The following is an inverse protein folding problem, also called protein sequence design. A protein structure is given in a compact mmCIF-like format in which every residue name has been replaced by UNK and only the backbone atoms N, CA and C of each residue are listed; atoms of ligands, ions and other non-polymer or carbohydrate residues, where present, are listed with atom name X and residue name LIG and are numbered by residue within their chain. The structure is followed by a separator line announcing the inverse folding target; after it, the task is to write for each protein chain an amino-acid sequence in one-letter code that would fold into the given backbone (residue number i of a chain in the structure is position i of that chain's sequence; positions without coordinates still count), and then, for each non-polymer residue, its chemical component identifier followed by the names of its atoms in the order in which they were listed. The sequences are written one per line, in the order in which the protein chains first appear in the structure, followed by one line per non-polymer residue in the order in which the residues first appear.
data_IF_144716009039
#
_entry.id   IF_144716009039
#
_cell.length_a   1.000
_cell.length_b   1.000
_cell.length_c   1.000
_cell.angle_alpha   90.00
_cell.angle_beta   90.00
_cell.angle_gamma   90.00
#
_symmetry.space_group_name_H-M   'P 1'
#
loop_
_entity.id
_entity.type
_entity.pdbx_description
1 polymer ?
#
# COMPACT_ATOMS: atom_id res chain seq x y z
N UNK A 1 -23.48 -13.00 21.84
CA UNK A 1 -22.77 -12.72 21.15
C UNK A 1 -23.30 -14.06 20.20
N UNK A 2 -23.60 -14.00 18.95
CA UNK A 2 -24.43 -14.80 17.88
C UNK A 2 -23.33 -15.94 17.81
N UNK A 3 -23.72 -17.65 17.64
CA UNK A 3 -22.97 -18.66 16.83
C UNK A 3 -21.96 -18.36 15.86
N UNK A 4 -22.36 -17.30 14.92
CA UNK A 4 -21.68 -17.16 13.91
C UNK A 4 -20.43 -16.11 14.02
N UNK A 5 -20.39 -15.23 15.22
CA UNK A 5 -19.42 -14.45 15.60
C UNK A 5 -18.45 -15.16 16.31
N UNK A 6 -19.28 -16.12 17.19
CA UNK A 6 -17.98 -17.17 17.72
C UNK A 6 -17.36 -18.18 17.13
N UNK A 7 -17.60 -18.95 15.96
CA UNK A 7 -16.99 -18.80 15.10
C UNK A 7 -16.22 -18.24 13.86
N UNK A 8 -16.27 -17.25 13.64
CA UNK A 8 -15.31 -16.20 12.74
C UNK A 8 -14.24 -15.57 13.74
N UNK A 9 -14.29 -15.67 15.17
CA UNK A 9 -13.12 -15.39 16.18
C UNK A 9 -12.26 -16.33 16.13
N UNK A 10 -12.92 -17.94 16.28
CA UNK A 10 -12.13 -18.92 16.41
C UNK A 10 -11.02 -19.13 14.89
N UNK A 11 -11.47 -18.60 14.09
CA UNK A 11 -10.62 -18.77 12.99
C UNK A 11 -10.07 -17.44 12.77
N UNK A 12 -10.21 -16.65 13.11
CA UNK A 12 -9.08 -15.31 13.25
C UNK A 12 -8.10 -15.74 14.72
N UNK A 13 -8.16 -16.55 15.21
CA UNK A 13 -6.65 -17.04 16.20
C UNK A 13 -6.42 -17.62 16.05
N UNK A 14 -6.46 -18.61 14.77
CA UNK A 14 -5.65 -19.28 14.16
C UNK A 14 -4.83 -18.87 13.18
N UNK A 15 -4.91 -17.81 13.20
CA UNK A 15 -4.05 -16.76 11.68
C UNK A 15 -2.45 -16.50 12.83
N UNK A 16 -1.79 -16.58 11.53
CA UNK A 16 -0.31 -16.13 12.30
C UNK A 16 -0.64 -14.39 12.70
N UNK A 17 0.22 -13.51 13.40
CA UNK A 17 -0.31 -12.30 13.66
C UNK A 17 -0.17 -11.17 12.56
N UNK A 18 0.67 -11.60 11.54
CA UNK A 18 1.00 -10.82 10.08
C UNK A 18 -0.11 -11.17 9.61
N UNK A 19 -0.85 -12.46 9.47
CA UNK A 19 -2.01 -12.32 8.64
C UNK A 19 -3.43 -12.19 9.50
N UNK A 20 -3.31 -11.87 10.67
CA UNK A 20 -4.17 -10.82 11.60
C UNK A 20 -4.03 -9.43 11.22
N UNK A 21 -2.35 -9.11 10.77
CA UNK A 21 -2.57 -7.57 10.53
C UNK A 21 -3.18 -7.10 8.91
N UNK A 22 -2.37 -8.20 8.31
CA UNK A 22 -3.27 -8.15 6.56
C UNK A 22 -4.72 -8.07 6.86
N UNK A 23 -5.09 -8.68 7.49
CA UNK A 23 -6.80 -8.54 7.71
C UNK A 23 -7.56 -7.67 8.29
N UNK A 24 -7.12 -7.16 9.50
CA UNK A 24 -7.11 -5.71 10.06
C UNK A 24 -7.05 -5.19 9.44
N UNK A 25 -5.64 -4.41 7.86
CA UNK A 25 -5.51 -3.92 7.37
C UNK A 25 -6.12 -3.62 6.23
N UNK A 26 -7.05 -4.57 5.78
CA UNK A 26 -8.09 -5.07 4.65
C UNK A 26 -9.47 -4.01 5.31
N UNK A 27 -9.95 -4.81 6.23
CA UNK A 27 -10.93 -4.04 6.80
C UNK A 27 -11.00 -2.24 7.07
N UNK A 28 -9.78 -1.85 7.70
CA UNK A 28 -9.59 -0.49 7.64
C UNK A 28 -9.41 0.05 6.30
N UNK A 29 -9.06 -0.21 5.21
CA UNK A 29 -9.58 0.11 3.64
C UNK A 29 -10.20 0.17 3.22
N UNK A 30 -11.29 -0.54 3.85
CA UNK A 30 -12.78 -0.74 3.99
C UNK A 30 -13.54 0.53 4.50
N UNK A 31 -13.20 0.77 5.36
CA UNK A 31 -13.78 1.51 6.50
C UNK A 31 -14.58 0.80 7.37
N UNK A 32 -14.17 -0.66 7.73
CA UNK A 32 -15.09 -1.09 8.45
C UNK A 32 -14.75 -1.32 9.90
N UNK A 33 -14.50 -0.65 10.92
CA UNK A 33 -14.48 -0.27 11.84
C UNK A 33 -14.57 -1.52 12.44
N UNK A 34 -16.01 -2.65 12.40
CA UNK A 34 -16.09 -2.97 13.27
C UNK A 34 -16.05 -4.64 12.79
N UNK A 35 -15.36 -4.89 12.16
CA UNK A 35 -14.48 -6.04 11.50
C UNK A 35 -13.12 -6.13 12.19
N UNK A 36 -12.60 -4.43 11.54
CA UNK A 36 -11.48 -4.33 12.07
C UNK A 36 -11.10 -4.42 13.62
N UNK A 37 -12.15 -3.66 14.12
CA UNK A 37 -12.27 -3.86 16.16
C UNK A 37 -12.33 -5.74 16.38
N UNK A 38 -13.55 -6.55 15.78
CA UNK A 38 -12.89 -7.96 15.88
C UNK A 38 -11.47 -8.75 15.53
N UNK A 39 -10.74 -8.71 14.71
CA UNK A 39 -10.02 -9.22 14.21
C UNK A 39 -8.74 -8.66 15.29
N UNK A 40 -8.63 -7.22 15.73
CA UNK A 40 -7.83 -6.48 16.67
C UNK A 40 -7.94 -7.22 18.16
N UNK A 41 -9.65 -7.53 18.45
CA UNK A 41 -9.58 -8.32 19.49
C UNK A 41 -9.57 -9.33 19.81
N UNK A 42 -10.00 -10.44 18.96
CA UNK A 42 -9.29 -11.58 18.69
C UNK A 42 -7.70 -11.48 19.17
N UNK A 43 -6.88 -10.67 18.78
CA UNK A 43 -5.17 -11.03 18.83
C UNK A 43 -4.96 -11.26 20.24
N UNK A 44 -3.82 -12.31 20.28
CA UNK A 44 -4.00 -12.57 22.18
C UNK A 44 -3.53 -11.36 22.79
N UNK A 45 -3.72 -11.33 24.23
CA UNK A 45 -3.07 -10.55 25.15
C UNK A 45 -1.68 -11.01 25.98
N UNK A 46 -0.53 -10.28 25.62
CA UNK A 46 0.91 -10.40 26.12
C UNK A 46 0.72 -9.70 27.16
N UNK A 47 0.62 -10.32 28.53
CA UNK A 47 0.80 -9.87 30.09
C UNK A 47 -0.24 -9.05 30.38
N UNK A 48 -1.66 -9.07 29.81
CA UNK A 48 -2.61 -9.11 29.57
C UNK A 48 -2.52 -7.03 29.70
N UNK A 49 -1.88 -6.32 29.17
CA UNK A 49 -1.41 -5.60 28.97
C UNK A 49 -1.57 -4.33 27.46
N UNK A 50 -0.46 -5.98 26.57
CA UNK A 50 -0.71 -5.42 25.41
C UNK A 50 -1.50 -6.25 24.26
N UNK A 51 -1.31 -6.20 23.42
CA UNK A 51 -1.61 -7.26 22.02
C UNK A 51 -0.32 -7.64 21.84
N UNK A 52 -0.24 -8.97 20.79
CA UNK A 52 0.75 -9.80 20.40
C UNK A 52 1.72 -8.56 19.46
N UNK A 53 2.88 -8.65 19.89
CA UNK A 53 3.78 -7.75 19.33
C UNK A 53 4.02 -7.61 17.94
N UNK A 54 4.16 -8.81 17.28
CA UNK A 54 3.66 -9.09 15.69
C UNK A 54 2.66 -8.38 14.87
N UNK A 55 1.82 -8.40 15.75
CA UNK A 55 0.95 -8.28 14.90
C UNK A 55 0.91 -6.63 15.07
N UNK A 56 0.76 -5.83 16.16
CA UNK A 56 1.26 -4.53 16.14
C UNK A 56 1.91 -3.69 15.17
N UNK A 57 3.63 -4.72 15.24
CA UNK A 57 4.25 -4.24 14.20
C UNK A 57 3.94 -4.19 13.07
N UNK A 58 3.55 -5.06 12.66
CA UNK A 58 3.25 -5.83 11.22
C UNK A 58 2.18 -4.59 10.57
N UNK A 59 0.64 -4.38 11.02
CA UNK A 59 -0.38 -3.79 11.24
C UNK A 59 0.56 -1.72 10.74
N UNK A 60 1.46 -1.58 12.19
CA UNK A 60 1.51 -0.27 11.78
C UNK A 60 2.66 -0.20 10.85
N UNK A 61 4.14 -0.41 10.75
CA UNK A 61 5.06 -0.42 9.94
C UNK A 61 4.27 -0.45 8.17
N UNK A 62 3.88 -1.78 7.65
CA UNK A 62 3.18 -1.47 6.88
C UNK A 62 1.69 -0.22 6.14
N UNK A 63 0.67 -0.14 7.39
CA UNK A 63 0.38 1.51 7.64
C UNK A 63 1.63 2.54 7.01
N UNK A 64 2.65 2.74 7.39
CA UNK A 64 3.92 3.36 7.25
C UNK A 64 4.76 3.55 5.59
N UNK A 65 4.60 1.99 5.31
CA UNK A 65 4.73 1.93 4.56
C UNK A 65 3.98 2.27 3.15
N UNK A 66 2.62 2.32 3.29
CA UNK A 66 1.49 2.54 2.58
C UNK A 66 1.71 4.20 2.37
N UNK A 67 1.70 4.89 3.41
CA UNK A 67 1.92 6.29 3.50
C UNK A 67 2.94 7.10 2.82
N UNK A 68 4.40 6.31 3.13
CA UNK A 68 5.20 6.73 2.58
C UNK A 68 5.25 6.91 0.79
N UNK A 69 4.58 5.57 0.36
CA UNK A 69 4.78 4.77 -0.67
C UNK A 69 3.41 6.17 -1.65
N UNK A 70 2.18 6.51 -1.13
CA UNK A 70 1.33 7.48 -1.31
C UNK A 70 1.97 8.78 -1.74
N UNK A 71 2.51 8.92 -0.59
CA UNK A 71 3.29 10.16 -0.77
C UNK A 71 4.23 10.27 -1.62
N UNK A 72 4.78 9.62 -2.90
CA UNK A 72 5.80 9.99 -3.43
C UNK A 72 5.06 9.53 -4.57
N UNK A 73 3.82 8.63 -5.02
CA UNK A 73 2.47 8.65 -5.74
C UNK A 73 2.27 9.70 -6.36
N UNK A 74 1.65 10.83 -5.41
CA UNK A 74 1.14 12.04 -5.44
C UNK A 74 2.38 12.95 -5.76
N UNK A 75 3.34 12.97 -5.20
CA UNK A 75 4.66 13.80 -5.91
C UNK A 75 4.71 13.44 -7.01
N UNK A 76 4.80 12.72 -8.16
CA UNK A 76 5.11 11.93 -9.27
C UNK A 76 3.79 12.30 -9.81
N UNK A 77 2.72 12.21 -9.74
CA UNK A 77 1.35 12.35 -10.22
C UNK A 77 1.52 14.34 -10.47
N UNK A 78 1.93 14.73 -9.57
CA UNK A 78 1.80 16.28 -9.91
C UNK A 78 3.01 16.50 -10.64
N UNK A 79 3.78 15.98 -10.53
CA UNK A 79 5.52 16.42 -11.77
C UNK A 79 5.07 16.31 -12.93
N UNK A 80 3.83 14.80 -13.30
CA UNK A 80 3.52 14.65 -14.72
C UNK A 80 2.36 15.31 -14.87
N UNK A 81 1.68 15.58 -14.17
CA UNK A 81 0.12 16.61 -14.83
C UNK A 81 1.13 18.23 -14.95
N UNK A 82 2.23 18.55 -14.11
CA UNK A 82 3.25 19.80 -14.37
C UNK A 82 3.58 19.95 -15.61
N UNK A 83 4.06 18.73 -16.15
CA UNK A 83 5.32 18.63 -16.99
C UNK A 83 4.29 18.82 -18.55
N UNK A 84 2.68 18.13 -18.50
CA UNK A 84 1.62 18.16 -19.58
C UNK A 84 0.97 19.24 -19.62
N UNK A 85 1.09 20.28 -18.60
CA UNK A 85 0.88 21.77 -18.46
C UNK A 85 1.74 22.65 -19.34
N UNK A 86 3.17 22.17 -18.59
CA UNK A 86 4.03 23.08 -19.77
C UNK A 86 4.30 22.90 -20.85
N UNK A 87 3.95 21.69 -21.66
CA UNK A 87 4.03 21.38 -22.89
C UNK A 87 2.97 21.29 -23.74
N UNK A 88 1.70 21.70 -23.09
CA UNK A 88 0.39 22.74 -24.01
C UNK A 88 0.99 24.18 -23.85
N UNK A 89 1.55 24.67 -22.90
CA UNK A 89 1.44 25.90 -22.82
C UNK A 89 2.73 26.93 -23.23
N UNK A 90 3.49 25.91 -23.90
CA UNK A 90 5.05 26.71 -24.01
C UNK A 90 5.48 25.78 -25.18
N UNK A 91 5.04 26.03 -26.65
CA UNK A 91 5.63 25.39 -27.36
C UNK A 91 6.81 25.06 -27.30
N UNK A 92 7.58 26.22 -27.08
CA UNK A 92 9.73 26.48 -27.35
C UNK A 92 9.68 25.15 -26.41
N UNK A 93 8.91 24.37 -25.07
CA UNK A 93 9.48 23.46 -24.54
C UNK A 93 8.89 22.27 -24.28
N UNK A 94 8.48 22.37 -25.30
CA UNK A 94 7.25 20.91 -25.57
C UNK A 94 7.85 19.60 -24.89
N UNK A 95 8.81 19.60 -26.05
CA UNK A 95 9.84 18.19 -26.29
C UNK A 95 10.46 17.70 -25.05
N UNK A 96 10.89 18.54 -24.25
CA UNK A 96 11.24 18.59 -22.87
C UNK A 96 10.14 18.33 -22.16
N UNK A 97 9.46 19.01 -21.91
CA UNK A 97 8.18 18.52 -20.96
C UNK A 97 7.43 16.93 -21.26
N UNK A 98 7.35 16.61 -23.04
CA UNK A 98 6.57 15.70 -23.13
C UNK A 98 7.83 14.92 -22.23
N UNK A 99 9.05 14.83 -22.61
CA UNK A 99 9.87 13.91 -21.80
C UNK A 99 9.82 13.67 -20.13
N UNK A 100 9.77 14.74 -19.78
CA UNK A 100 9.61 14.39 -18.58
C UNK A 100 8.29 14.12 -17.49
N UNK A 101 7.22 14.33 -18.84
CA UNK A 101 6.10 13.52 -18.35
C UNK A 101 6.09 12.12 -18.48
N UNK A 102 6.37 11.64 -19.66
CA UNK A 102 6.86 10.29 -19.93
C UNK A 102 7.89 9.78 -19.02
N UNK A 103 8.91 10.36 -17.84
CA UNK A 103 9.88 9.42 -17.27
C UNK A 103 9.24 9.96 -15.98
N UNK A 104 8.39 10.63 -15.49
CA UNK A 104 7.41 10.85 -14.37
C UNK A 104 5.82 9.66 -14.56
N UNK A 105 5.46 9.33 -15.33
CA UNK A 105 4.49 8.29 -16.17
C UNK A 105 5.47 6.63 -15.81
N UNK A 106 6.76 6.60 -15.88
CA UNK A 106 7.12 5.31 -16.32
C UNK A 106 7.24 5.32 -14.68
N UNK A 107 7.39 6.31 -13.51
CA UNK A 107 8.33 6.12 -12.48
C UNK A 107 6.66 5.74 -11.84
N UNK A 108 5.70 6.55 -11.85
CA UNK A 108 4.35 5.91 -11.19
C UNK A 108 4.02 4.88 -11.36
N UNK A 109 4.14 3.87 -13.02
CA UNK A 109 3.94 2.70 -13.32
C UNK A 109 4.85 1.90 -12.41
N UNK A 110 6.40 2.27 -11.82
CA UNK A 110 7.34 1.21 -11.46
C UNK A 110 6.83 0.85 -10.00
N UNK A 111 6.72 2.26 -9.56
CA UNK A 111 5.70 2.65 -8.03
C UNK A 111 4.84 1.76 -7.84
N UNK A 112 3.69 1.46 -8.75
CA UNK A 112 2.33 0.71 -8.45
C UNK A 112 2.90 -0.91 -8.14
N UNK A 113 3.89 -1.03 -9.21
CA UNK A 113 4.24 -2.56 -9.25
C UNK A 113 5.52 -3.02 -8.07
N UNK A 114 6.06 -1.86 -7.70
CA UNK A 114 6.93 -2.21 -6.46
C UNK A 114 5.71 -2.34 -5.08
N UNK A 115 4.86 -1.74 -5.05
CA UNK A 115 3.71 -1.80 -3.71
C UNK A 115 3.22 -3.24 -4.25
N UNK A 116 2.82 -3.35 -5.65
CA UNK A 116 2.06 -4.99 -6.07
C UNK A 116 3.08 -5.69 -5.09
N UNK A 117 4.32 -6.55 -6.01
CA UNK A 117 4.96 -6.68 -5.45
C UNK A 117 5.45 -7.06 -4.51
N UNK A 118 5.94 -5.74 -3.11
CA UNK A 118 5.54 -5.93 -1.73
C UNK A 118 4.32 -6.30 -1.31
N UNK A 119 3.23 -6.33 -1.84
CA UNK A 119 1.85 -6.72 -0.95
C UNK A 119 1.96 -8.43 -1.09
N UNK A 120 2.11 -8.96 -2.38
CA UNK A 120 2.47 -10.04 -3.31
C UNK A 120 3.44 -10.94 -1.79
N UNK A 121 4.62 -10.70 -2.02
CA UNK A 121 5.81 -10.80 -0.84
C UNK A 121 5.34 -10.85 0.33
N UNK A 122 4.47 -10.09 0.78
CA UNK A 122 4.13 -9.76 2.35
C UNK A 122 2.49 -10.57 2.78
N UNK A 123 1.90 -11.18 2.04
CA UNK A 123 0.61 -11.58 1.88
C UNK A 123 -0.23 -10.19 2.41
N UNK A 124 -0.32 -9.15 1.83
CA UNK A 124 -1.17 -8.37 2.12
C UNK A 124 -1.77 -7.81 0.86
N UNK A 125 -3.53 -7.43 0.88
CA UNK A 125 -3.84 -6.72 -0.58
C UNK A 125 -3.14 -5.92 -1.09
N UNK A 126 -3.12 -5.85 -2.31
CA UNK A 126 -2.82 -4.90 -3.32
C UNK A 126 -3.22 -3.98 -3.69
N UNK A 127 -4.75 -4.54 -3.55
CA UNK A 127 -6.35 -3.42 -3.68
C UNK A 127 -6.64 -2.76 -2.26
N UNK A 128 -6.37 -3.39 -1.08
CA UNK A 128 -6.48 -2.90 0.15
C UNK A 128 -5.61 -1.52 0.38
N UNK A 129 -4.23 -2.10 0.10
CA UNK A 129 -3.45 -0.64 0.07
C UNK A 129 -4.09 0.40 -1.07
N UNK A 130 -4.00 0.36 -2.30
CA UNK A 130 -4.39 1.45 -3.01
C UNK A 130 -5.31 2.10 -2.73
N UNK A 131 -6.51 1.66 -2.25
CA UNK A 131 -7.66 1.75 -1.76
C UNK A 131 -7.94 2.82 -0.51
N UNK A 132 -6.84 2.49 0.61
CA UNK A 132 -6.12 2.76 1.90
C UNK A 132 -5.52 4.12 1.52
N UNK A 133 -5.13 4.31 0.60
CA UNK A 133 -4.38 4.95 -0.22
C UNK A 133 -4.61 6.30 -0.64
N UNK A 134 -6.48 5.70 -0.97
CA UNK A 134 -6.97 6.67 -2.13
C UNK A 134 -6.34 7.09 -3.59
N UNK A 135 -5.98 6.04 -3.81
CA UNK A 135 -4.85 6.01 -5.46
C UNK A 135 -5.35 4.98 -6.10
N UNK A 136 -6.27 5.61 -7.15
CA UNK A 136 -6.66 4.40 -7.93
C UNK A 136 -5.78 3.24 -8.29
N UNK A 137 -6.51 1.96 -8.65
CA UNK A 137 -5.79 0.75 -8.62
C UNK A 137 -5.31 0.74 -10.70
N UNK A 138 -4.22 0.32 -10.26
CA UNK A 138 -3.07 0.43 -11.42
C UNK A 138 -4.09 -0.37 -12.77
N UNK A 139 -4.65 -0.05 -13.75
CA UNK A 139 -4.95 -0.43 -14.80
C UNK A 139 -3.69 -1.60 -14.99
N UNK A 140 -3.98 -2.75 -15.77
CA UNK A 140 -3.27 -3.34 -16.65
C UNK A 140 -2.77 -3.17 -17.79
N UNK A 141 -1.58 -1.95 -18.01
CA UNK A 141 -1.83 -1.75 -19.41
C UNK A 141 0.01 -2.16 -19.44
N UNK A 142 0.49 -2.18 -20.95
CA UNK A 142 1.73 -2.22 -21.07
C UNK A 142 2.63 -1.35 -21.20
N UNK A 143 2.21 0.15 -20.42
CA UNK A 143 3.12 0.85 -20.22
C UNK A 143 4.53 0.81 -19.68
N UNK A 144 5.54 1.44 -20.80
CA UNK A 144 7.02 1.23 -19.49
C UNK A 144 7.12 1.79 -18.19
N UNK A 145 7.59 0.92 -18.05
CA UNK A 145 8.37 0.94 -16.70
C UNK A 145 9.80 1.53 -16.58
N UNK A 146 10.25 2.37 -15.38
CA UNK A 146 11.24 2.47 -14.88
C UNK A 146 11.77 1.34 -13.80
N UNK A 147 12.65 0.17 -14.52
CA UNK A 147 13.28 -1.04 -14.10
C UNK A 147 14.71 -0.41 -12.50
N UNK A 148 15.05 0.27 -12.67
CA UNK A 148 15.83 0.72 -11.80
C UNK A 148 15.20 1.76 -10.81
N UNK A 149 14.13 2.78 -11.11
CA UNK A 149 12.91 3.34 -10.04
C UNK A 149 12.64 1.82 -9.42
N UNK A 150 11.87 1.04 -9.80
CA UNK A 150 11.41 -0.46 -9.50
C UNK A 150 11.94 -0.98 -8.31
N UNK A 151 13.28 -0.91 -9.05
CA UNK A 151 14.03 -2.30 -8.19
C UNK A 151 14.74 -1.18 -6.47
N UNK A 152 14.97 0.28 -6.51
CA UNK A 152 15.00 1.07 -5.48
C UNK A 152 13.86 1.26 -4.65
N UNK A 153 12.61 0.82 -5.09
CA UNK A 153 11.37 1.28 -4.39
C UNK A 153 11.29 0.27 -3.71
N UNK A 154 11.33 -1.01 -4.75
CA UNK A 154 11.09 -2.60 -3.85
C UNK A 154 11.74 -2.46 -2.34
N UNK A 155 13.37 -2.25 -2.21
CA UNK A 155 14.32 -2.43 -1.68
C UNK A 155 13.76 -1.48 -0.76
N UNK A 156 13.24 0.31 -0.72
CA UNK A 156 13.22 1.01 0.34
C UNK A 156 12.47 0.75 0.83
N UNK A 157 11.21 0.17 0.19
CA UNK A 157 9.95 -0.18 1.18
C UNK A 157 9.93 -1.73 1.83
N UNK A 158 10.82 -2.43 1.47
CA UNK A 158 11.05 -3.43 2.31
C UNK A 158 11.64 -3.08 3.82
N UNK A 159 12.69 -2.51 3.33
CA UNK A 159 13.49 -2.06 4.39
C UNK A 159 12.74 -1.22 5.78
N UNK A 160 11.69 -0.67 5.13
CA UNK A 160 10.91 -0.30 6.39
C UNK A 160 9.36 -1.17 7.13
N UNK A 161 10.11 -2.32 6.59
CA UNK A 161 9.36 -3.56 7.03
C UNK A 161 9.79 -4.06 8.42
N UNK A 162 8.78 -5.11 9.06
CA UNK A 162 9.85 -5.56 10.63
C UNK A 162 9.84 -6.61 9.24
N UNK A 163 11.39 -6.88 10.38
CA UNK A 163 12.09 -8.45 9.89
C UNK A 163 11.54 -9.90 9.82
#
# INVERSE_FOLDING_TARGET
MSAKAKRSIKLIEQLTPKQQAAMCFEYLAEQNATEAKRVHDAVPWVYGRFKEAGYTDWRDWFIGVVNIWTTQYWRLSTLYATALLVAVENEAAEDVAMAEAQAALSRINALQAALKALCEQHGFSYHAAVKFAGVPEAKPDSSPIDDDYFADWLSTLNECLPA
#
